data_IF_864738841525
#
_entry.id   IF_864738841525
#
_cell.length_a   1.000
_cell.length_b   1.000
_cell.length_c   1.000
_cell.angle_alpha   90.00
_cell.angle_beta   90.00
_cell.angle_gamma   90.00
#
_symmetry.space_group_name_H-M   'P 1'
#
loop_
_entity.id
_entity.type
_entity.pdbx_description
1 polymer ?
#
# COMPACT_ATOMS: atom_id res chain seq x y z
N UNK A 1 6.42 4.51 -26.34
CA UNK A 1 7.74 3.77 -25.82
C UNK A 1 8.64 4.40 -26.75
N UNK A 2 8.20 4.40 -28.16
CA UNK A 2 9.39 5.35 -29.16
C UNK A 2 10.28 6.16 -28.64
N UNK A 3 9.65 7.29 -28.29
CA UNK A 3 9.94 8.68 -27.84
C UNK A 3 10.73 8.51 -26.35
N UNK A 4 10.94 8.10 -25.67
CA UNK A 4 11.61 7.42 -24.40
C UNK A 4 12.82 6.94 -24.49
N UNK A 5 12.80 5.93 -25.64
CA UNK A 5 13.70 5.26 -25.92
C UNK A 5 14.62 5.90 -27.01
N UNK A 6 14.00 6.57 -27.92
CA UNK A 6 14.67 7.06 -28.87
C UNK A 6 15.10 8.85 -28.80
N UNK A 7 14.35 9.78 -28.18
CA UNK A 7 14.87 11.00 -28.66
C UNK A 7 14.64 12.12 -26.91
N UNK A 8 14.03 11.46 -25.78
CA UNK A 8 14.54 11.89 -24.62
C UNK A 8 13.90 11.08 -23.35
N UNK A 9 14.65 11.75 -22.54
CA UNK A 9 13.94 10.41 -21.03
C UNK A 9 13.44 11.66 -19.60
N UNK A 10 12.45 12.24 -20.11
CA UNK A 10 11.51 13.46 -20.18
C UNK A 10 10.69 12.87 -18.88
N UNK A 11 10.88 13.56 -17.20
CA UNK A 11 10.07 12.66 -16.47
C UNK A 11 8.34 13.12 -16.26
N UNK A 12 7.75 14.14 -17.09
CA UNK A 12 6.72 14.49 -17.55
C UNK A 12 5.94 13.15 -18.47
N UNK A 13 6.88 12.91 -19.16
CA UNK A 13 6.49 11.81 -20.47
C UNK A 13 6.52 10.45 -19.77
N UNK A 14 7.35 10.58 -18.74
CA UNK A 14 7.13 9.22 -18.01
C UNK A 14 5.88 8.86 -17.07
N UNK A 15 5.67 9.82 -16.36
CA UNK A 15 4.45 10.78 -15.63
C UNK A 15 3.04 10.49 -16.30
N UNK A 16 2.89 11.03 -17.96
CA UNK A 16 1.74 11.31 -18.37
C UNK A 16 1.58 9.49 -19.06
N UNK A 17 2.47 8.60 -19.79
CA UNK A 17 2.41 7.55 -19.81
C UNK A 17 2.14 6.63 -19.11
N UNK A 18 2.34 6.75 -17.78
CA UNK A 18 1.91 5.88 -16.79
C UNK A 18 0.87 6.12 -15.98
N UNK A 19 0.02 7.16 -16.67
CA UNK A 19 -1.55 7.42 -16.06
C UNK A 19 -2.23 7.00 -17.72
N UNK A 20 -1.38 7.57 -19.17
CA UNK A 20 -2.35 6.68 -20.25
C UNK A 20 -2.38 5.29 -20.17
N UNK A 21 -1.05 4.30 -20.12
CA UNK A 21 -1.05 3.08 -20.44
C UNK A 21 -1.96 2.56 -18.91
N UNK A 22 -1.85 3.27 -18.00
CA UNK A 22 -3.03 2.32 -17.12
C UNK A 22 -4.25 2.62 -17.88
N UNK A 23 -4.77 3.47 -17.90
CA UNK A 23 -6.27 3.62 -18.75
C UNK A 23 -6.63 2.37 -19.84
N UNK A 24 -5.51 2.86 -20.79
CA UNK A 24 -5.38 2.22 -22.16
C UNK A 24 -5.31 0.39 -22.27
N UNK A 25 -4.41 0.00 -21.20
CA UNK A 25 -4.08 -1.51 -20.97
C UNK A 25 -3.80 -1.77 -19.46
N UNK A 26 -4.39 -1.02 -18.80
CA UNK A 26 -4.56 -1.18 -17.52
C UNK A 26 -3.28 -1.61 -16.39
N UNK A 27 -3.29 -2.64 -15.61
CA UNK A 27 -2.01 -2.54 -14.40
C UNK A 27 -0.85 -3.13 -15.52
N UNK A 28 -0.89 -4.16 -17.11
CA UNK A 28 -0.17 -4.19 -17.42
C UNK A 28 0.35 -2.70 -18.40
N UNK A 29 0.21 -2.31 -18.79
CA UNK A 29 0.26 -1.13 -19.40
C UNK A 29 1.21 -0.34 -17.89
N UNK A 30 0.61 0.04 -16.78
CA UNK A 30 1.50 0.26 -16.27
C UNK A 30 2.57 -0.12 -15.72
N UNK A 31 3.00 -1.40 -15.49
CA UNK A 31 3.78 -2.23 -15.37
C UNK A 31 4.91 -2.36 -16.23
N UNK A 32 4.72 -1.93 -17.17
CA UNK A 32 5.60 -2.02 -18.63
C UNK A 32 6.44 0.04 -18.17
N UNK A 33 5.82 1.07 -17.92
CA UNK A 33 6.11 2.35 -17.52
C UNK A 33 7.06 2.01 -16.32
N UNK A 34 6.58 1.45 -15.10
CA UNK A 34 7.09 1.35 -14.70
C UNK A 34 8.86 1.22 -14.56
N UNK A 35 8.67 -0.30 -15.40
CA UNK A 35 9.98 -0.97 -15.56
C UNK A 35 10.91 0.07 -16.57
N UNK A 36 10.17 1.20 -17.77
CA UNK A 36 11.55 1.65 -18.13
C UNK A 36 11.97 2.47 -17.17
N UNK A 37 11.28 3.23 -16.50
CA UNK A 37 11.08 4.47 -15.49
C UNK A 37 12.37 3.79 -14.74
N UNK A 38 12.11 2.37 -13.87
CA UNK A 38 13.14 1.97 -13.47
C UNK A 38 14.29 1.58 -13.84
N UNK A 39 14.49 0.98 -15.21
CA UNK A 39 15.76 0.80 -16.06
C UNK A 39 16.29 2.08 -16.58
N UNK A 40 15.83 3.19 -16.30
CA UNK A 40 15.90 4.64 -17.09
C UNK A 40 16.78 5.16 -15.42
N UNK A 41 16.56 5.07 -14.29
CA UNK A 41 16.94 4.97 -13.30
C UNK A 41 17.76 4.84 -12.95
N UNK A 42 18.08 3.43 -12.62
CA UNK A 42 18.98 2.48 -12.86
C UNK A 42 19.87 2.95 -13.01
N UNK A 43 20.06 2.93 -14.81
CA UNK A 43 21.32 2.76 -15.63
C UNK A 43 22.00 4.21 -16.06
N UNK A 44 20.72 5.10 -16.30
CA UNK A 44 20.97 6.55 -17.06
C UNK A 44 20.16 7.70 -16.04
N UNK A 45 20.51 7.96 -14.81
CA UNK A 45 20.11 8.77 -14.06
C UNK A 45 20.68 10.46 -14.71
N UNK A 46 21.59 10.52 -15.01
CA UNK A 46 22.43 10.92 -15.10
C UNK A 46 21.65 12.02 -16.60
N UNK A 47 20.95 11.19 -17.53
CA UNK A 47 20.00 11.92 -18.54
C UNK A 47 19.09 12.10 -18.70
N UNK A 48 18.41 11.66 -17.48
CA UNK A 48 17.26 12.35 -17.47
C UNK A 48 16.62 13.91 -17.31
N UNK A 49 15.48 14.29 -17.97
CA UNK A 49 15.64 15.64 -18.38
C UNK A 49 13.95 15.72 -17.46
N UNK A 50 13.73 16.91 -17.27
CA UNK A 50 12.96 17.56 -16.97
C UNK A 50 12.55 18.78 -17.36
N UNK A 51 11.42 19.59 -17.72
CA UNK A 51 11.11 21.13 -18.14
C UNK A 51 11.53 21.86 -16.73
N UNK A 52 11.52 21.53 -15.71
CA UNK A 52 12.30 22.64 -14.25
C UNK A 52 13.28 21.71 -14.00
N UNK A 53 14.35 22.22 -13.52
CA UNK A 53 15.58 21.10 -13.40
C UNK A 53 16.48 22.67 -12.34
N UNK A 54 15.71 23.33 -11.67
CA UNK A 54 16.47 24.68 -10.41
C UNK A 54 16.74 23.31 -9.55
N UNK A 55 16.00 22.98 -8.97
CA UNK A 55 16.38 21.19 -7.70
C UNK A 55 15.05 20.13 -8.22
N UNK A 56 15.93 18.98 -6.87
CA UNK A 56 14.92 18.03 -7.71
C UNK A 56 13.39 17.63 -7.33
N UNK A 57 12.82 18.79 -6.19
CA UNK A 57 11.82 18.70 -6.07
C UNK A 57 10.73 19.00 -7.38
N UNK A 58 10.98 20.39 -7.69
CA UNK A 58 10.61 20.52 -9.08
C UNK A 58 11.09 19.78 -10.23
N UNK A 59 12.55 19.16 -9.62
CA UNK A 59 12.47 17.94 -11.54
C UNK A 59 11.57 16.82 -11.53
N UNK A 60 11.35 16.71 -9.99
CA UNK A 60 10.30 15.31 -9.92
C UNK A 60 8.93 15.67 -9.34
N UNK A 61 8.51 16.97 -9.48
CA UNK A 61 7.31 17.30 -9.46
C UNK A 61 6.11 16.72 -10.40
N UNK A 62 6.32 16.48 -11.66
CA UNK A 62 5.12 15.23 -12.12
C UNK A 62 5.08 13.89 -11.43
N UNK A 63 5.39 13.16 -10.86
CA UNK A 63 5.35 12.24 -9.79
C UNK A 63 4.98 12.83 -8.28
N UNK A 64 5.51 13.68 -7.60
CA UNK A 64 4.44 13.84 -7.29
C UNK A 64 3.17 14.01 -7.46
N UNK A 65 2.85 14.93 -8.16
CA UNK A 65 1.36 15.10 -8.98
C UNK A 65 0.70 13.90 -9.30
N UNK A 66 1.46 12.84 -9.60
CA UNK A 66 0.99 12.01 -9.72
C UNK A 66 -0.03 10.90 -8.55
N UNK A 67 0.89 11.44 -7.47
CA UNK A 67 0.85 10.86 -5.80
C UNK A 67 -0.38 11.88 -5.42
N UNK A 68 -0.56 13.03 -5.53
CA UNK A 68 -1.05 14.04 -4.89
C UNK A 68 0.00 15.08 -4.13
N UNK A 69 -0.37 16.00 -4.14
CA UNK A 69 0.02 16.96 -3.39
C UNK A 69 -1.45 18.05 -2.23
N UNK A 70 -1.05 17.79 -1.02
CA UNK A 70 -2.39 18.21 -0.37
C UNK A 70 -3.49 18.37 -0.70
N UNK A 71 -4.07 17.32 -1.89
CA UNK A 71 -5.11 16.78 -2.56
C UNK A 71 -4.74 15.18 -3.43
N UNK A 72 -5.58 14.66 -4.09
CA UNK A 72 -6.01 13.18 -4.88
C UNK A 72 -4.84 13.17 -5.88
N UNK A 73 -3.96 13.17 -5.82
CA UNK A 73 -3.25 13.02 -7.31
C UNK A 73 -4.07 12.17 -8.60
N UNK A 74 -3.29 12.43 -9.77
CA UNK A 74 -4.12 12.54 -10.81
C UNK A 74 -4.01 11.00 -11.61
N UNK A 75 -2.67 9.72 -10.55
CA UNK A 75 -2.57 8.37 -11.23
C UNK A 75 -3.57 7.33 -9.91
N UNK A 76 -4.47 8.22 -9.02
CA UNK A 76 -4.90 7.49 -7.82
C UNK A 76 -6.15 7.22 -8.57
N UNK A 77 -7.12 8.04 -8.75
CA UNK A 77 -8.74 7.90 -9.48
C UNK A 77 -8.37 6.54 -10.36
N UNK A 78 -7.68 6.43 -11.76
CA UNK A 78 -7.40 5.71 -12.21
C UNK A 78 -7.27 4.11 -11.90
N UNK A 79 -6.25 4.32 -11.13
CA UNK A 79 -5.91 3.12 -10.42
C UNK A 79 -7.40 2.44 -9.60
N UNK A 80 -7.81 3.22 -8.44
CA UNK A 80 -9.61 3.06 -7.73
C UNK A 80 -10.71 2.41 -9.44
N UNK A 81 -10.19 2.99 -11.04
CA UNK A 81 -10.84 2.71 -11.80
C UNK A 81 -10.37 1.35 -12.94
N UNK A 82 -9.22 1.57 -12.65
CA UNK A 82 -8.86 -0.12 -13.19
C UNK A 82 -9.53 -1.55 -13.05
N UNK A 83 -9.91 -2.44 -13.75
CA UNK A 83 -10.60 -3.29 -13.98
C UNK A 83 -9.72 -4.05 -12.65
N UNK A 84 -10.62 -5.04 -11.78
CA UNK A 84 -9.97 -6.17 -10.89
C UNK A 84 -10.08 -7.08 -11.73
N UNK A 85 -11.04 -7.34 -13.19
CA UNK A 85 -11.00 -8.17 -13.64
C UNK A 85 -10.57 -8.46 -14.61
N UNK A 86 -9.23 -9.75 -15.11
CA UNK A 86 -8.50 -9.44 -16.15
C UNK A 86 -8.70 -9.44 -17.48
N UNK A 87 -8.75 -8.37 -18.22
CA UNK A 87 -9.31 -8.24 -19.60
C UNK A 87 -10.65 -7.65 -19.58
N UNK A 88 -11.28 -7.11 -18.31
CA UNK A 88 -12.03 -6.22 -18.30
C UNK A 88 -11.84 -4.79 -18.51
N UNK A 89 -12.75 -3.64 -19.21
CA UNK A 89 -12.81 -2.04 -19.79
C UNK A 89 -12.25 -1.25 -18.58
N UNK A 90 -11.72 -0.06 -19.02
CA UNK A 90 -11.94 0.50 -17.36
C UNK A 90 -13.00 1.12 -16.94
N UNK A 91 -13.07 1.36 -15.66
CA UNK A 91 -14.60 1.85 -15.21
C UNK A 91 -15.51 0.36 -15.06
N UNK A 92 -15.16 -0.49 -15.49
CA UNK A 92 -15.85 -1.47 -15.33
C UNK A 92 -14.62 -3.03 -13.83
N UNK A 93 -15.63 -3.15 -12.80
CA UNK A 93 -15.30 -4.45 -11.86
C UNK A 93 -14.51 -3.83 -10.66
N UNK A 94 -14.39 -2.10 -10.59
CA UNK A 94 -13.33 -1.32 -9.55
C UNK A 94 -13.12 -1.78 -8.72
N UNK A 95 -12.07 -0.95 -7.96
CA UNK A 95 -11.85 -1.32 -6.61
C UNK A 95 -13.30 -0.36 -5.75
N UNK A 96 -13.89 0.73 -6.60
CA UNK A 96 -14.70 1.23 -5.75
C UNK A 96 -16.20 0.16 -5.62
N UNK A 97 -16.24 -0.89 -6.71
CA UNK A 97 -17.43 -1.62 -7.16
C UNK A 97 -17.31 -2.73 -5.94
N UNK A 98 -15.93 -3.34 -6.17
CA UNK A 98 -15.43 -4.08 -4.36
C UNK A 98 -15.76 -3.47 -3.64
N UNK A 99 -15.24 -2.32 -3.29
CA UNK A 99 -15.88 -2.22 -1.59
C UNK A 99 -16.66 -1.71 -1.44
N UNK A 100 -18.25 -1.02 -2.42
CA UNK A 100 -19.38 -1.04 -2.30
C UNK A 100 -20.37 -2.41 -1.62
N UNK A 101 -19.58 -3.36 -2.63
CA UNK A 101 -20.20 -4.82 -2.37
C UNK A 101 -19.48 -5.29 -1.59
N UNK A 102 -18.82 -4.66 -0.10
CA UNK A 102 -18.71 -5.19 1.23
C UNK A 102 -19.44 -4.68 1.70
N UNK A 103 -20.54 -3.75 1.53
CA UNK A 103 -21.82 -3.76 2.14
C UNK A 103 -22.75 -4.39 2.46
N UNK A 104 -23.64 -5.14 3.34
CA UNK A 104 -23.94 -6.07 3.54
C UNK A 104 -25.89 -6.05 2.91
N UNK A 105 -26.08 -4.48 2.27
CA UNK A 105 -27.00 -4.68 1.47
C UNK A 105 -26.61 -4.82 0.07
N UNK A 106 -25.58 -4.85 -0.32
CA UNK A 106 -24.95 -5.14 -1.80
C UNK A 106 -24.78 -6.13 -2.35
N UNK A 107 -25.66 -7.27 -2.07
CA UNK A 107 -25.64 -8.61 -2.46
C UNK A 107 -25.69 -9.08 -3.74
N UNK A 108 -26.41 -8.45 -4.79
CA UNK A 108 -26.21 -8.40 -5.97
C UNK A 108 -25.23 -7.68 -6.72
N UNK A 109 -24.37 -6.76 -5.97
CA UNK A 109 -23.37 -6.04 -6.60
C UNK A 109 -22.17 -7.26 -6.44
N UNK A 110 -22.08 -7.68 -5.14
CA UNK A 110 -21.40 -8.83 -5.05
C UNK A 110 -21.05 -10.10 -5.74
N UNK A 111 -21.94 -11.12 -5.54
CA UNK A 111 -22.37 -11.76 -6.36
C UNK A 111 -21.91 -11.72 -8.02
N UNK A 112 -22.58 -10.52 -8.58
CA UNK A 112 -21.84 -10.30 -9.82
C UNK A 112 -20.11 -10.50 -9.69
N UNK A 113 -19.58 -9.33 -9.44
CA UNK A 113 -18.29 -9.33 -9.22
C UNK A 113 -17.64 -10.79 -8.81
N UNK A 114 -18.17 -11.35 -8.30
CA UNK A 114 -17.48 -12.82 -7.72
C UNK A 114 -17.74 -13.88 -8.80
N UNK A 115 -18.82 -13.59 -9.84
CA UNK A 115 -19.04 -14.05 -10.89
C UNK A 115 -18.23 -13.94 -11.43
N UNK A 116 -18.13 -12.93 -12.02
CA UNK A 116 -17.13 -12.18 -13.21
C UNK A 116 -15.82 -12.74 -13.04
N UNK A 117 -15.20 -12.98 -12.12
CA UNK A 117 -14.21 -13.69 -11.34
C UNK A 117 -14.19 -14.61 -11.56
N UNK A 118 -15.06 -16.06 -11.01
CA UNK A 118 -15.08 -17.20 -11.04
C UNK A 118 -14.99 -17.50 -12.92
N UNK A 119 -15.79 -16.82 -13.86
CA UNK A 119 -16.08 -16.52 -15.24
C UNK A 119 -14.22 -16.66 -15.96
N UNK A 120 -13.56 -15.59 -15.32
CA UNK A 120 -12.05 -15.33 -15.85
C UNK A 120 -11.31 -16.56 -15.14
N UNK A 121 -11.53 -17.07 -14.26
CA UNK A 121 -11.04 -17.76 -13.32
C UNK A 121 -9.31 -18.10 -12.62
N UNK A 122 -9.12 -18.64 -11.91
CA UNK A 122 -8.15 -18.50 -10.97
C UNK A 122 -6.81 -18.38 -11.64
N UNK A 123 -6.52 -19.14 -12.44
CA UNK A 123 -5.14 -18.62 -13.37
C UNK A 123 -5.13 -17.66 -13.63
N UNK A 124 -6.39 -16.89 -14.42
CA UNK A 124 -6.14 -15.69 -14.85
C UNK A 124 -6.05 -14.77 -13.70
N UNK A 125 -7.15 -14.72 -12.53
CA UNK A 125 -7.20 -13.97 -11.57
C UNK A 125 -5.20 -13.77 -10.97
N UNK A 126 -5.01 -14.81 -11.07
CA UNK A 126 -3.60 -14.84 -10.22
C UNK A 126 -2.70 -14.56 -10.93
N UNK A 127 -2.84 -14.80 -12.54
CA UNK A 127 -1.38 -13.93 -13.35
C UNK A 127 -1.99 -12.53 -12.94
N UNK A 128 -3.45 -11.93 -13.47
CA UNK A 128 -3.59 -10.20 -13.01
C UNK A 128 -3.26 -9.85 -11.74
N UNK A 129 -3.24 -10.73 -10.38
CA UNK A 129 -2.36 -9.76 -9.29
C UNK A 129 -0.96 -10.07 -9.37
N UNK A 130 -0.16 -11.21 -9.81
CA UNK A 130 0.94 -10.89 -10.32
C UNK A 130 1.77 -9.49 -10.87
N UNK A 131 0.94 -9.25 -11.66
CA UNK A 131 0.72 -8.34 -12.74
C UNK A 131 0.67 -6.74 -11.85
N UNK A 132 -0.09 -6.86 -11.16
CA UNK A 132 -0.43 -5.65 -9.68
C UNK A 132 1.34 -5.50 -8.56
N UNK A 133 1.14 -6.77 -8.39
CA UNK A 133 2.19 -6.99 -7.32
C UNK A 133 3.68 -6.37 -7.91
N UNK A 134 3.99 -6.83 -9.07
CA UNK A 134 5.20 -6.31 -10.32
C UNK A 134 4.82 -5.09 -9.89
N UNK A 135 3.89 -4.07 -10.22
CA UNK A 135 3.52 -2.89 -10.19
C UNK A 135 4.05 -2.35 -8.76
N UNK A 136 3.75 -2.80 -7.90
CA UNK A 136 4.00 -2.40 -6.57
C UNK A 136 5.50 -2.65 -6.39
N UNK A 137 5.96 -3.73 -6.92
CA UNK A 137 7.46 -3.73 -6.53
C UNK A 137 8.64 -2.68 -6.94
N UNK A 138 7.95 -2.76 -8.48
CA UNK A 138 8.50 -1.70 -9.44
C UNK A 138 8.82 -0.18 -8.80
N UNK A 139 7.40 0.13 -8.34
CA UNK A 139 7.02 1.41 -7.56
C UNK A 139 8.10 2.03 -6.72
N UNK A 140 7.89 1.22 -5.87
CA UNK A 140 8.90 0.75 -4.58
C UNK A 140 9.89 0.82 -4.85
N UNK A 141 10.72 -0.07 -5.93
CA UNK A 141 12.56 -0.10 -6.06
C UNK A 141 12.49 1.85 -6.92
N UNK A 142 11.59 2.36 -7.94
CA UNK A 142 11.85 3.86 -8.25
C UNK A 142 11.75 4.66 -7.08
N UNK A 143 10.78 4.09 -5.85
CA UNK A 143 10.85 5.53 -4.33
C UNK A 143 11.84 5.49 -3.95
N UNK A 144 12.45 4.23 -4.28
CA UNK A 144 13.77 4.15 -2.86
C UNK A 144 14.76 4.82 -3.77
N UNK A 145 15.17 4.31 -5.24
CA UNK A 145 16.31 5.21 -6.06
C UNK A 145 16.24 6.97 -5.87
N UNK A 146 14.07 7.11 -6.37
CA UNK A 146 14.31 8.78 -5.87
C UNK A 146 14.68 9.72 -4.12
N UNK A 147 14.30 8.44 -3.23
CA UNK A 147 14.45 8.86 -1.85
C UNK A 147 16.20 9.00 -1.72
N UNK A 148 17.06 7.91 -2.51
CA UNK A 148 18.38 7.86 -2.60
C UNK A 148 19.20 8.96 -2.97
N UNK A 149 18.55 9.25 -4.04
CA UNK A 149 19.06 10.36 -4.95
C UNK A 149 18.80 12.07 -4.39
N UNK A 150 17.23 11.86 -3.80
CA UNK A 150 17.01 13.43 -4.12
C UNK A 150 16.57 13.67 -2.38
N UNK A 151 17.00 12.63 -1.63
CA UNK A 151 16.73 13.08 -0.08
C UNK A 151 15.29 13.45 0.23
N UNK A 152 15.68 14.69 1.48
CA UNK A 152 14.47 15.74 1.27
C UNK A 152 13.68 16.07 0.20
N UNK A 153 14.16 15.83 -0.68
CA UNK A 153 13.03 16.54 -1.96
C UNK A 153 12.69 15.51 -2.99
N UNK A 154 12.72 14.09 -2.06
CA UNK A 154 12.21 12.96 -3.13
C UNK A 154 10.67 13.31 -3.29
N UNK A 155 9.82 12.97 -4.27
CA UNK A 155 8.36 12.81 -4.22
C UNK A 155 7.79 12.06 -3.27
N UNK A 156 6.82 12.21 -2.75
CA UNK A 156 5.62 11.13 -2.12
C UNK A 156 5.03 10.03 -2.59
N UNK A 157 5.40 8.83 -2.51
CA UNK A 157 4.59 7.76 -3.05
C UNK A 157 3.36 6.91 -1.86
N UNK A 158 3.15 7.79 -1.31
CA UNK A 158 2.36 7.07 -0.22
C UNK A 158 0.91 6.29 -0.88
N UNK A 159 0.57 7.38 -1.73
CA UNK A 159 -0.77 7.12 -2.10
C UNK A 159 -1.15 6.02 -3.04
N UNK A 160 -0.05 6.33 -3.87
CA UNK A 160 -0.11 5.29 -5.42
C UNK A 160 0.14 3.75 -4.43
N UNK A 161 1.25 4.05 -3.84
CA UNK A 161 1.62 2.59 -3.11
C UNK A 161 0.54 1.71 -2.40
N UNK A 162 -0.43 2.29 -1.51
CA UNK A 162 -1.73 1.86 -0.93
C UNK A 162 -2.76 1.28 -1.43
N UNK A 163 -2.43 2.36 -2.55
CA UNK A 163 -3.79 2.01 -3.79
C UNK A 163 -3.22 0.92 -4.62
N UNK A 164 -2.52 0.57 -4.74
CA UNK A 164 -2.00 -0.50 -5.51
C UNK A 164 -1.88 -1.81 -4.18
N UNK A 165 -1.58 -1.95 -3.00
CA UNK A 165 -2.03 -2.86 -2.14
C UNK A 165 -3.51 -2.71 -1.93
N UNK A 166 -4.32 -2.30 -2.04
CA UNK A 166 -5.86 -2.14 -1.99
C UNK A 166 -6.36 -2.46 -3.17
N UNK A 167 -5.95 -2.71 -4.39
CA UNK A 167 -6.27 -3.22 -5.66
C UNK A 167 -5.59 -4.36 -5.51
N UNK A 168 -4.70 -4.71 -4.84
CA UNK A 168 -3.93 -6.56 -5.17
C UNK A 168 -4.79 -7.54 -3.77
N UNK A 169 -5.09 -6.71 -2.96
CA UNK A 169 -5.75 -7.33 -1.69
C UNK A 169 -7.73 -7.32 -2.02
N UNK A 170 -7.68 -6.69 -3.35
CA UNK A 170 -9.04 -7.07 -3.69
C UNK A 170 -8.99 -8.36 -4.79
N UNK A 171 -7.63 -8.07 -5.67
CA UNK A 171 -7.88 -9.21 -6.21
C UNK A 171 -7.82 -10.89 -5.62
N UNK A 172 -7.20 -10.54 -4.61
CA UNK A 172 -7.16 -11.67 -3.60
C UNK A 172 -8.30 -12.41 -3.09
N UNK A 173 -8.99 -11.43 -2.45
CA UNK A 173 -10.18 -11.83 -2.29
C UNK A 173 -11.45 -12.18 -3.83
N UNK A 174 -11.46 -11.71 -4.67
CA UNK A 174 -12.41 -12.59 -5.48
C UNK A 174 -11.82 -13.59 -6.10
N UNK A 175 -10.37 -14.14 -5.37
CA UNK A 175 -9.73 -15.41 -5.76
C UNK A 175 -8.73 -15.60 -6.52
N UNK A 176 -7.92 -14.48 -6.60
CA UNK A 176 -6.35 -14.41 -7.13
C UNK A 176 -5.25 -14.96 -6.50
N UNK A 177 -4.79 -16.28 -6.70
CA UNK A 177 -3.76 -16.48 -5.67
C UNK A 177 -2.16 -16.03 -6.04
N UNK A 178 -1.45 -15.83 -5.04
CA UNK A 178 0.03 -15.48 -4.89
C UNK A 178 0.68 -16.56 -5.34
N UNK A 179 1.46 -16.57 -6.45
CA UNK A 179 2.46 -17.41 -7.15
C UNK A 179 3.58 -18.36 -5.91
N UNK A 180 2.96 -19.51 -4.94
CA UNK A 180 3.77 -20.59 -4.76
C UNK A 180 4.58 -20.53 -5.75
N UNK A 181 6.21 -20.30 -5.07
CA UNK A 181 6.76 -20.68 -6.35
C UNK A 181 6.45 -22.08 -6.13
N UNK A 182 6.02 -23.10 -7.57
CA UNK A 182 5.86 -24.06 -7.36
C UNK A 182 7.88 -24.76 -7.38
N UNK A 183 7.55 -25.90 -6.26
CA UNK A 183 9.17 -26.09 -5.98
C UNK A 183 8.91 -27.19 -7.47
N UNK A 184 10.36 -26.34 -7.83
CA UNK A 184 10.56 -27.56 -9.12
C UNK A 184 10.85 -28.52 -8.54
N UNK A 185 10.18 -29.60 -8.85
CA UNK A 185 10.53 -31.36 -8.73
C UNK A 185 11.65 -31.37 -9.08
N UNK A 186 12.16 -32.70 -7.52
CA UNK A 186 13.16 -33.26 -7.40
C UNK A 186 13.12 -33.79 -8.82
N UNK A 187 14.63 -33.57 -9.23
CA UNK A 187 15.04 -34.59 -9.83
C UNK A 187 16.00 -35.53 -8.99
N UNK A 188 15.53 -36.79 -9.12
CA UNK A 188 16.44 -37.92 -9.04
C UNK A 188 17.70 -37.95 -7.94
N UNK A 189 17.64 -38.37 -6.48
CA UNK A 189 18.74 -38.93 -5.84
C UNK A 189 19.68 -40.02 -6.58
N UNK A 190 20.96 -39.74 -6.53
CA UNK A 190 21.82 -40.72 -6.72
C UNK A 190 22.72 -40.44 -5.03
N UNK A 191 22.41 -41.62 -4.28
CA UNK A 191 23.28 -41.48 -2.94
C UNK A 191 24.82 -41.81 -3.20
N UNK A 192 25.62 -41.31 -2.56
CA UNK A 192 26.72 -41.88 -2.23
C UNK A 192 27.68 -41.54 -0.59
N UNK A 193 28.03 -42.22 0.08
CA UNK A 193 28.29 -42.22 1.20
C UNK A 193 29.80 -41.44 2.04
N UNK A 194 29.85 -41.05 3.11
CA UNK A 194 31.17 -41.45 3.77
C UNK A 194 31.80 -39.58 4.61
N UNK A 195 31.40 -39.30 5.73
CA UNK A 195 32.84 -39.29 6.23
C UNK A 195 32.43 -37.39 7.02
N UNK A 196 32.32 -37.66 8.09
CA UNK A 196 32.16 -36.39 9.14
C UNK A 196 33.80 -36.01 9.38
N UNK A 197 33.97 -34.88 10.18
CA UNK A 197 34.30 -34.61 10.84
C UNK A 197 33.63 -33.41 11.86
N UNK A 198 33.52 -33.52 13.15
CA UNK A 198 33.05 -32.71 14.36
C UNK A 198 33.62 -30.91 14.30
N UNK A 199 33.44 -29.75 14.37
CA UNK A 199 33.65 -28.53 15.20
C UNK A 199 32.93 -27.49 15.39
N UNK A 200 33.08 -26.80 16.17
CA UNK A 200 31.98 -26.80 17.36
C UNK A 200 30.73 -25.90 17.55
N UNK A 201 29.87 -26.11 19.18
CA UNK A 201 28.63 -25.41 19.24
C UNK A 201 28.56 -24.31 19.38
N UNK A 202 28.09 -23.46 18.33
CA UNK A 202 27.33 -22.27 18.20
C UNK A 202 26.49 -22.19 19.08
N UNK A 203 26.12 -21.40 20.04
CA UNK A 203 25.24 -21.37 20.99
C UNK A 203 23.94 -20.30 20.53
N UNK A 204 22.49 -20.83 19.94
CA UNK A 204 21.73 -20.34 19.46
C UNK A 204 21.39 -19.41 20.02
N UNK A 205 21.69 -17.82 19.82
CA UNK A 205 20.55 -16.62 20.63
C UNK A 205 19.49 -17.09 19.73
N UNK A 206 18.65 -17.36 21.06
CA UNK A 206 17.16 -17.36 20.76
C UNK A 206 16.58 -16.42 20.22
N UNK A 207 16.35 -15.92 19.31
CA UNK A 207 15.47 -14.87 18.24
C UNK A 207 14.33 -15.18 18.86
N UNK A 208 13.77 -14.06 19.56
CA UNK A 208 12.64 -14.41 19.85
C UNK A 208 11.73 -14.24 19.09
N UNK A 209 10.47 -14.74 18.56
CA UNK A 209 9.62 -14.67 17.41
C UNK A 209 9.35 -13.47 18.11
N UNK A 210 8.88 -12.12 16.91
CA UNK A 210 8.04 -10.92 17.88
C UNK A 210 6.57 -11.26 17.53
N UNK A 211 6.02 -12.44 17.74
CA UNK A 211 4.93 -13.01 17.81
C UNK A 211 3.56 -13.09 18.68
N UNK A 212 4.14 -12.81 19.90
CA UNK A 212 3.58 -12.90 21.36
C UNK A 212 3.99 -11.35 22.01
N UNK A 213 2.64 -10.43 21.60
CA UNK A 213 2.11 -9.31 22.42
C UNK A 213 1.65 -10.12 23.58
N UNK A 214 2.77 -10.08 24.75
CA UNK A 214 1.77 -11.05 26.01
C UNK A 214 0.92 -9.99 26.87
N UNK A 215 0.53 -8.93 26.62
CA UNK A 215 0.07 -7.85 27.34
C UNK A 215 -0.79 -6.31 26.62
N UNK A 216 -1.86 -5.99 27.22
CA UNK A 216 -2.05 -4.49 26.50
C UNK A 216 -0.84 -3.86 26.51
N UNK A 217 -0.11 -3.51 27.52
CA UNK A 217 0.74 -2.44 27.51
C UNK A 217 1.66 -2.91 26.92
N UNK A 218 2.26 -3.89 26.97
CA UNK A 218 3.40 -4.38 25.61
C UNK A 218 2.68 -3.94 24.21
N UNK A 219 1.48 -4.04 24.04
CA UNK A 219 0.82 -3.54 23.17
C UNK A 219 1.63 -2.00 22.50
N UNK A 220 0.95 -1.43 23.60
CA UNK A 220 1.00 0.14 23.14
C UNK A 220 2.61 0.51 23.67
N UNK A 221 3.56 -0.12 24.44
CA UNK A 221 4.92 0.07 24.18
C UNK A 221 5.59 -0.09 23.18
N UNK A 222 5.29 -1.20 22.11
CA UNK A 222 5.57 -1.50 20.91
C UNK A 222 5.42 -0.32 19.90
N UNK A 223 4.04 0.00 19.80
CA UNK A 223 3.67 1.38 19.24
C UNK A 223 3.99 2.41 19.34
N UNK A 224 4.65 2.71 20.90
CA UNK A 224 5.51 3.75 21.01
C UNK A 224 7.08 3.88 20.65
N UNK A 225 7.48 2.82 20.24
CA UNK A 225 8.71 2.13 19.98
C UNK A 225 8.53 2.30 18.45
N UNK A 226 7.27 2.19 17.68
CA UNK A 226 6.94 2.64 16.18
C UNK A 226 7.16 4.21 15.78
N UNK A 227 6.15 4.61 17.01
CA UNK A 227 5.96 5.67 16.81
C UNK A 227 7.70 6.89 16.99
N UNK A 228 8.56 6.37 17.42
CA UNK A 228 9.76 7.21 18.15
C UNK A 228 10.70 6.86 16.71
N UNK A 229 10.29 5.73 16.15
CA UNK A 229 10.96 5.38 14.69
C UNK A 229 10.54 6.25 13.25
N UNK A 230 9.23 6.67 13.57
CA UNK A 230 9.03 7.15 12.64
C UNK A 230 9.21 8.54 12.95
N UNK A 231 9.29 9.42 13.87
CA UNK A 231 9.79 10.95 14.26
C UNK A 231 11.19 11.02 13.92
N UNK A 232 11.60 9.94 14.57
CA UNK A 232 13.63 9.81 13.76
C UNK A 232 13.50 10.01 12.43
N UNK A 233 13.09 8.84 11.43
CA UNK A 233 13.18 8.93 9.83
C UNK A 233 12.36 9.42 9.05
N UNK A 234 11.45 9.76 10.02
CA UNK A 234 10.14 11.08 9.27
C UNK A 234 9.82 12.33 10.20
N UNK A 235 10.51 12.89 10.25
CA UNK A 235 9.68 13.99 11.42
C UNK A 235 8.61 15.16 11.37
N UNK A 236 8.16 15.03 9.72
CA UNK A 236 7.47 15.51 9.07
C UNK A 236 6.15 14.51 8.84
N UNK A 237 6.08 13.56 9.04
CA UNK A 237 5.08 12.74 9.31
C UNK A 237 3.91 12.52 10.10
N UNK A 238 2.64 12.72 9.23
CA UNK A 238 1.38 12.75 10.49
C UNK A 238 1.49 11.28 11.34
N UNK A 239 2.02 10.29 10.82
CA UNK A 239 2.00 8.68 11.58
C UNK A 239 2.46 8.99 13.12
N UNK A 240 3.96 9.38 13.46
CA UNK A 240 4.15 9.30 14.52
C UNK A 240 3.31 10.09 15.89
N UNK A 241 2.68 11.40 15.54
CA UNK A 241 1.79 11.82 16.26
C UNK A 241 0.38 11.18 16.16
N UNK A 242 0.08 9.90 15.08
CA UNK A 242 -1.50 9.69 15.29
C UNK A 242 -0.99 8.19 15.92
N UNK A 243 -0.37 7.91 15.91
CA UNK A 243 0.41 6.63 16.79
C UNK A 243 0.34 6.50 18.29
N UNK A 244 1.07 7.58 18.68
CA UNK A 244 1.21 8.25 19.85
C UNK A 244 -0.30 8.98 20.58
N UNK A 245 -1.41 9.60 19.32
CA UNK A 245 -2.64 10.11 19.79
C UNK A 245 -3.38 8.99 19.58
N UNK A 246 -3.30 7.46 19.68
CA UNK A 246 -3.47 6.33 19.22
C UNK A 246 -3.78 5.64 20.56
N UNK A 247 -2.01 5.50 21.34
CA UNK A 247 -1.79 4.96 22.30
C UNK A 247 -2.49 5.69 23.33
N UNK A 248 -2.86 7.16 23.28
CA UNK A 248 -2.83 8.15 24.59
C UNK A 248 -4.40 7.66 24.31
N UNK A 249 -5.14 7.74 23.23
CA UNK A 249 -6.89 7.66 23.37
C UNK A 249 -7.07 5.70 23.86
N UNK A 250 -6.62 5.35 23.67
CA UNK A 250 -6.41 3.72 23.78
C UNK A 250 -6.01 3.28 25.40
N UNK A 251 -5.69 4.32 26.32
CA UNK A 251 -5.38 4.59 27.44
C UNK A 251 -6.19 5.07 28.52
N UNK A 252 -7.32 5.76 27.90
CA UNK A 252 -8.51 6.41 28.26
C UNK A 252 -9.40 5.70 28.63
N UNK A 253 -10.31 5.86 29.58
CA UNK A 253 -11.42 5.18 30.04
C UNK A 253 -12.82 6.06 28.51
N UNK A 254 -13.58 4.86 28.16
CA UNK A 254 -14.56 5.04 27.92
C UNK A 254 -15.54 6.55 27.54
N UNK A 255 -15.82 6.88 28.94
CA UNK A 255 -16.53 8.03 29.07
C UNK A 255 -15.45 9.74 28.51
N UNK A 256 -14.14 9.63 29.20
CA UNK A 256 -12.97 10.68 28.27
C UNK A 256 -12.79 10.57 26.92
N UNK A 257 -12.87 9.30 26.58
CA UNK A 257 -12.14 8.90 25.00
C UNK A 257 -13.73 9.86 23.93
N UNK A 258 -14.97 9.43 24.54
CA UNK A 258 -16.20 9.84 23.84
C UNK A 258 -16.15 11.04 24.08
N UNK A 259 -16.06 12.04 25.14
CA UNK A 259 -15.23 13.41 25.71
C UNK A 259 -15.21 13.92 24.34
N UNK A 260 -13.70 13.21 24.27
CA UNK A 260 -12.72 14.20 23.28
C UNK A 260 -12.88 13.73 21.81
N UNK A 261 -13.65 12.52 21.42
CA UNK A 261 -13.99 12.60 20.17
C UNK A 261 -15.39 13.05 19.70
N UNK A 262 -16.53 13.68 20.37
CA UNK A 262 -17.48 14.49 20.57
C UNK A 262 -17.61 15.29 21.32
N UNK A 263 -17.03 16.71 20.89
CA UNK A 263 -17.15 17.65 21.88
C UNK A 263 -18.11 17.92 22.57
N UNK A 264 -19.71 17.55 21.68
CA UNK A 264 -20.45 18.50 21.68
C UNK A 264 -21.64 17.68 22.36
N UNK A 265 -22.02 17.58 23.42
CA UNK A 265 -23.09 17.27 24.59
C UNK A 265 -24.43 16.45 24.37
N UNK A 266 -24.94 17.08 23.31
CA UNK A 266 -26.12 16.39 22.28
C UNK A 266 -25.40 15.25 21.29
N UNK A 267 -24.40 15.21 20.68
CA UNK A 267 -23.87 13.94 20.00
C UNK A 267 -23.73 13.06 20.99
N UNK A 268 -22.76 13.34 22.02
CA UNK A 268 -22.56 11.97 22.69
C UNK A 268 -23.64 11.78 23.73
N UNK A 269 -24.20 12.43 24.43
CA UNK A 269 -26.12 11.92 25.27
C UNK A 269 -26.59 11.09 23.72
N UNK A 270 -26.62 11.25 22.15
CA UNK A 270 -27.55 10.75 21.19
C UNK A 270 -26.64 9.06 21.42
N UNK A 271 -25.19 9.40 21.25
CA UNK A 271 -24.76 7.85 21.24
C UNK A 271 -24.91 6.86 22.51
N UNK A 272 -24.40 7.45 23.32
CA UNK A 272 -24.99 6.92 25.12
C UNK A 272 -25.99 6.36 24.86
N UNK A 273 -26.96 7.13 24.51
CA UNK A 273 -28.64 6.49 24.20
C UNK A 273 -28.82 5.60 23.24
N UNK A 274 -28.10 5.70 22.31
CA UNK A 274 -28.40 4.24 21.24
C UNK A 274 -27.58 3.23 21.79
N UNK A 275 -26.39 3.16 22.73
CA UNK A 275 -25.71 2.40 22.90
C UNK A 275 -26.33 1.85 24.51
N UNK A 276 -27.55 2.05 24.94
CA UNK A 276 -28.17 1.95 26.07
C UNK A 276 -27.93 2.25 27.62
N UNK A 277 -26.98 3.28 27.43
CA UNK A 277 -26.44 4.12 28.44
C UNK A 277 -27.19 4.87 28.46
N UNK A 278 -27.21 5.22 29.81
CA UNK A 278 -28.55 6.74 30.95
C UNK A 278 -26.86 7.38 30.76
N UNK A 279 -26.99 8.92 29.99
CA UNK A 279 -26.54 9.79 30.09
C UNK A 279 -26.02 10.62 31.53
N UNK A 280 -25.13 10.20 32.22
CA UNK A 280 -24.78 10.63 33.59
C UNK A 280 -25.42 11.77 33.63
N UNK A 281 -26.12 12.25 35.04
CA UNK A 281 -26.49 13.50 35.18
C UNK A 281 -25.22 14.31 35.92
N UNK A 282 -24.97 15.88 35.76
CA UNK A 282 -24.57 16.19 36.56
C UNK A 282 -24.11 15.53 37.90
N UNK A 283 -23.62 15.09 38.92
CA UNK A 283 -23.42 14.97 40.03
C UNK A 283 -22.51 16.70 40.43
N UNK A 284 -23.92 17.70 40.95
CA UNK A 284 -23.93 19.18 41.30
C UNK A 284 -23.69 18.39 42.86
N UNK A 285 -22.18 18.46 43.39
CA UNK A 285 -22.22 18.34 44.74
C UNK A 285 -21.97 19.82 45.43
N UNK A 286 -23.29 19.43 46.67
CA UNK A 286 -22.83 20.95 47.49
C UNK A 286 -21.41 21.10 47.84
#
# INVERSE_FOLDING_TARGET
MQIIYSESRDVEILAWLAEAELRLKGFLGLREVYRVTYDIFCNQWDSVRSISDEDDDERFAPFAGLNGIGSEGTLIQPLRLSSLIPGGKFGENTLWDFQLAQRSSETKRKEELYNAASEAGIAAMSTHLAQVNACLSLFDEISMILSQKCGANAPASSNIRNALIEVAAAIRALGGRDEIPAAVGEIARIAEDGGAPAQPAVQKTAIKNPEEIASRDEAFETLLTVARYFRRMEPHSPISLAIETLVRRGRMDFSELLAELLPEAQARNAVLTAAGIKPGGENNGK
#
